data_IF_512306190983
#
_entry.id   IF_512306190983
#
_cell.length_a   1.000
_cell.length_b   1.000
_cell.length_c   1.000
_cell.angle_alpha   90.00
_cell.angle_beta   90.00
_cell.angle_gamma   90.00
#
_symmetry.space_group_name_H-M   'P 1'
#
loop_
_entity.id
_entity.type
_entity.pdbx_description
1 polymer ?
#
# COMPACT_ATOMS: atom_id res chain seq x y z
N UNK A 1 -20.84 8.32 -7.86
CA UNK A 1 -20.42 7.93 -9.39
C UNK A 1 -19.19 8.06 -9.06
N UNK A 2 -18.22 8.81 -8.59
CA UNK A 2 -16.44 9.24 -8.77
C UNK A 2 -16.07 7.96 -7.62
N UNK A 3 -17.16 7.82 -6.61
CA UNK A 3 -16.09 6.65 -5.43
C UNK A 3 -16.46 5.17 -5.75
N UNK A 4 -17.56 4.73 -6.96
CA UNK A 4 -17.53 3.69 -7.21
C UNK A 4 -17.09 3.10 -8.40
N UNK A 5 -16.74 4.18 -9.54
CA UNK A 5 -15.90 4.22 -10.56
C UNK A 5 -13.94 4.04 -10.09
N UNK A 6 -13.97 4.87 -8.95
CA UNK A 6 -12.17 4.74 -8.08
C UNK A 6 -12.39 3.26 -7.56
N UNK A 7 -13.41 2.90 -6.90
CA UNK A 7 -13.06 1.45 -6.53
C UNK A 7 -13.20 0.16 -7.53
N UNK A 8 -14.32 0.76 -8.50
CA UNK A 8 -13.89 -0.59 -9.34
C UNK A 8 -12.98 -0.75 -10.82
N UNK A 9 -12.25 0.90 -10.85
CA UNK A 9 -10.61 1.28 -11.18
C UNK A 9 -9.21 0.52 -10.60
N UNK A 10 -9.79 0.53 -9.15
CA UNK A 10 -8.70 -0.39 -7.93
C UNK A 10 -9.12 -1.97 -8.49
N UNK A 11 -10.43 -2.15 -8.29
CA UNK A 11 -10.33 -3.76 -8.20
C UNK A 11 -10.13 -3.83 -9.77
N UNK A 12 -10.24 -3.47 -10.85
CA UNK A 12 -10.09 -3.97 -11.71
C UNK A 12 -8.52 -3.89 -11.91
N UNK A 13 -7.51 -3.07 -11.74
CA UNK A 13 -6.21 -2.70 -11.76
C UNK A 13 -5.94 -3.75 -10.89
N UNK A 14 -6.12 -4.22 -9.57
CA UNK A 14 -5.34 -5.38 -9.10
C UNK A 14 -6.27 -6.78 -9.70
N UNK A 15 -7.10 -7.11 -10.47
CA UNK A 15 -7.59 -8.37 -11.34
C UNK A 15 -6.91 -8.13 -12.56
N UNK A 16 -6.34 -7.10 -12.98
CA UNK A 16 -5.48 -7.08 -14.42
C UNK A 16 -3.65 -7.37 -14.11
N UNK A 17 -3.38 -6.95 -12.76
CA UNK A 17 -2.24 -7.64 -12.22
C UNK A 17 -2.05 -8.92 -11.87
N UNK A 18 -2.84 -9.74 -11.36
CA UNK A 18 -3.18 -10.81 -11.07
C UNK A 18 -3.35 -11.88 -12.42
N UNK A 19 -1.90 -12.66 -13.03
CA UNK A 19 -2.26 -13.25 -14.19
C UNK A 19 -2.02 -14.81 -13.68
N UNK A 20 -2.50 -15.66 -14.28
CA UNK A 20 -1.84 -17.06 -14.63
C UNK A 20 -0.76 -16.99 -15.78
N UNK A 21 0.41 -17.45 -15.72
CA UNK A 21 1.60 -17.72 -16.37
C UNK A 21 1.84 -19.02 -16.55
N UNK A 22 2.13 -19.50 -17.74
CA UNK A 22 2.96 -20.91 -17.88
C UNK A 22 4.34 -21.00 -17.79
N UNK A 23 4.86 -21.75 -16.91
CA UNK A 23 6.29 -21.68 -16.93
C UNK A 23 7.09 -22.57 -18.26
N UNK A 24 8.53 -22.26 -18.54
CA UNK A 24 9.19 -23.32 -19.77
C UNK A 24 8.43 -24.67 -19.60
N UNK A 25 8.74 -25.02 -18.32
CA UNK A 25 8.33 -26.71 -17.79
C UNK A 25 6.61 -26.48 -17.95
N UNK A 26 5.89 -25.59 -18.18
CA UNK A 26 4.41 -26.09 -18.28
C UNK A 26 3.81 -25.70 -16.93
N UNK A 27 4.43 -25.62 -15.91
CA UNK A 27 4.18 -25.34 -14.39
C UNK A 27 3.08 -23.69 -14.03
N UNK A 28 2.13 -24.03 -13.75
CA UNK A 28 0.81 -22.78 -13.42
C UNK A 28 1.63 -22.16 -12.41
N UNK A 29 1.98 -20.89 -12.64
CA UNK A 29 2.13 -19.47 -11.85
C UNK A 29 1.46 -18.76 -11.86
N UNK A 30 1.60 -18.15 -10.58
CA UNK A 30 1.00 -16.58 -10.28
C UNK A 30 1.84 -15.33 -10.76
N UNK A 31 1.97 -14.58 -11.87
CA UNK A 31 2.75 -14.10 -12.09
C UNK A 31 1.72 -12.34 -11.95
N UNK A 32 3.31 -11.44 -12.56
CA UNK A 32 2.35 -9.72 -12.30
C UNK A 32 2.13 -9.78 -13.66
N UNK A 33 1.25 -9.08 -14.52
CA UNK A 33 0.99 -8.22 -15.42
C UNK A 33 2.03 -7.41 -16.49
N UNK A 34 2.37 -6.60 -14.99
CA UNK A 34 3.41 -5.70 -14.76
C UNK A 34 4.76 -6.69 -15.36
N UNK A 35 5.14 -7.80 -14.97
CA UNK A 35 6.30 -8.60 -15.31
C UNK A 35 6.58 -9.11 -16.60
N UNK A 36 5.66 -9.27 -17.32
CA UNK A 36 4.83 -9.87 -18.60
C UNK A 36 5.77 -8.44 -19.21
N UNK A 37 4.94 -7.34 -18.86
CA UNK A 37 5.00 -6.12 -20.44
C UNK A 37 5.88 -5.37 -19.43
N UNK A 38 7.79 -5.30 -19.42
CA UNK A 38 7.99 -3.89 -18.42
C UNK A 38 8.07 -2.73 -19.25
N UNK A 39 7.20 -2.27 -20.48
CA UNK A 39 6.98 -1.09 -20.77
C UNK A 39 6.00 -0.08 -19.68
N UNK A 40 5.34 -1.23 -19.28
CA UNK A 40 3.97 -0.58 -18.14
C UNK A 40 4.54 -0.61 -16.95
N UNK A 41 5.82 -0.40 -16.50
CA UNK A 41 5.96 -0.12 -14.98
C UNK A 41 6.27 0.60 -14.17
N UNK A 42 5.91 1.99 -15.35
CA UNK A 42 5.51 3.10 -14.97
C UNK A 42 3.99 3.13 -13.96
N UNK A 43 3.18 2.22 -14.37
CA UNK A 43 1.74 2.23 -13.73
C UNK A 43 2.11 1.54 -12.31
N UNK A 44 3.02 1.01 -11.83
CA UNK A 44 3.37 0.60 -10.95
C UNK A 44 3.25 2.29 -9.64
N UNK A 45 3.74 2.90 -10.20
CA UNK A 45 3.85 4.32 -9.41
C UNK A 45 2.37 4.67 -9.06
N UNK A 46 1.55 4.25 -9.64
CA UNK A 46 -0.15 4.22 -9.83
C UNK A 46 -0.20 3.11 -8.72
N UNK A 47 0.03 2.33 -7.91
CA UNK A 47 -0.18 1.73 -6.96
C UNK A 47 -1.12 2.23 -6.44
N UNK A 48 -2.50 1.31 -5.60
CA UNK A 48 -3.83 2.53 -4.89
C UNK A 48 -3.31 2.66 -3.86
N UNK A 49 -2.55 1.74 -2.99
CA UNK A 49 -2.26 2.06 -1.57
C UNK A 49 -2.15 3.15 -0.63
N UNK A 50 -0.92 3.80 -1.03
CA UNK A 50 -1.40 5.14 -0.63
C UNK A 50 -2.31 6.25 -0.67
N UNK A 51 -2.74 6.19 -1.65
CA UNK A 51 -4.19 6.78 -2.08
C UNK A 51 -5.43 6.17 -1.23
N UNK A 52 -5.21 5.36 -0.68
CA UNK A 52 -6.42 4.17 0.11
C UNK A 52 -5.79 4.33 1.65
N UNK A 53 -4.59 4.52 2.15
CA UNK A 53 -4.29 4.60 3.36
C UNK A 53 -4.54 6.08 3.76
N UNK A 54 -4.48 7.30 2.54
CA UNK A 54 -4.62 9.01 2.65
C UNK A 54 -6.29 8.79 2.92
N UNK A 55 -6.90 8.15 1.85
CA UNK A 55 -7.90 8.44 2.33
C UNK A 55 -8.88 7.72 3.49
N UNK A 56 -8.18 6.43 3.99
CA UNK A 56 -8.49 5.79 5.71
C UNK A 56 -8.25 7.29 6.48
N UNK A 57 -7.10 7.58 6.75
CA UNK A 57 -6.94 8.41 7.65
C UNK A 57 -7.80 10.01 7.45
N UNK A 58 -8.25 10.40 6.38
CA UNK A 58 -9.22 11.47 6.10
C UNK A 58 -10.12 10.60 7.07
N UNK A 59 -10.91 10.07 6.35
CA UNK A 59 -12.00 9.35 6.73
C UNK A 59 -12.04 8.39 8.61
N UNK A 60 -11.18 8.07 9.00
CA UNK A 60 -11.10 7.93 10.48
C UNK A 60 -10.82 8.51 11.28
N UNK A 61 -9.83 9.86 11.18
CA UNK A 61 -9.37 10.59 11.95
C UNK A 61 -10.39 11.73 12.77
N UNK A 62 -11.74 11.52 12.21
CA UNK A 62 -12.83 12.08 13.43
C UNK A 62 -13.94 11.33 13.22
N UNK A 63 -13.60 9.77 13.19
CA UNK A 63 -14.38 8.48 13.62
C UNK A 63 -14.89 8.12 14.81
N UNK A 64 -16.30 8.37 15.19
CA UNK A 64 -16.59 7.32 16.63
C UNK A 64 -16.23 5.34 16.63
N UNK A 65 -15.81 5.09 17.35
CA UNK A 65 -15.84 3.82 17.54
C UNK A 65 -17.04 3.15 17.15
N UNK A 66 -18.29 3.83 17.18
CA UNK A 66 -19.63 3.11 15.80
C UNK A 66 -19.30 3.21 14.40
N UNK A 67 -18.73 4.08 14.71
CA UNK A 67 -19.13 4.76 12.58
C UNK A 67 -17.80 3.80 12.21
N UNK A 68 -16.44 3.51 12.83
CA UNK A 68 -15.27 3.02 12.68
C UNK A 68 -15.79 1.06 12.49
N UNK A 69 -16.31 0.66 13.45
CA UNK A 69 -16.77 -0.73 13.52
C UNK A 69 -17.48 -0.97 12.32
N UNK A 70 -18.62 -0.20 12.05
CA UNK A 70 -19.45 -0.16 10.95
C UNK A 70 -18.71 -0.21 9.81
N UNK A 71 -17.96 0.66 9.43
CA UNK A 71 -16.79 0.73 8.06
C UNK A 71 -15.98 -0.80 7.86
N UNK A 72 -15.30 -1.38 9.42
CA UNK A 72 -14.51 -2.17 9.13
C UNK A 72 -15.24 -3.56 9.29
N UNK A 73 -16.89 -3.59 9.50
CA UNK A 73 -17.63 -4.98 9.45
C UNK A 73 -17.67 -4.80 7.79
N UNK A 74 -18.25 -3.45 7.23
CA UNK A 74 -18.60 -3.62 5.60
C UNK A 74 -17.30 -4.15 5.35
N UNK A 75 -15.96 -3.67 5.33
CA UNK A 75 -14.79 -3.94 4.50
C UNK A 75 -14.42 -4.93 4.88
N UNK A 76 -14.22 -5.99 6.08
CA UNK A 76 -13.55 -7.13 6.41
C UNK A 76 -15.28 -8.22 5.63
N UNK A 77 -16.34 -7.86 6.05
CA UNK A 77 -17.31 -8.99 5.46
C UNK A 77 -16.83 -8.65 3.74
N UNK A 78 -16.72 -7.67 2.93
CA UNK A 78 -16.58 -7.34 1.17
C UNK A 78 -15.04 -8.29 1.14
N UNK A 79 -14.09 -8.20 1.86
CA UNK A 79 -12.68 -8.80 2.32
C UNK A 79 -13.28 -10.50 2.34
N UNK A 80 -13.98 -11.11 3.09
CA UNK A 80 -14.35 -12.67 3.18
C UNK A 80 -14.82 -12.76 2.27
N UNK A 81 -15.90 -12.32 1.62
CA UNK A 81 -16.60 -12.91 0.40
C UNK A 81 -15.68 -13.06 -0.61
N UNK A 82 -14.61 -12.15 -0.88
CA UNK A 82 -13.78 -12.27 -1.86
C UNK A 82 -12.94 -13.58 -1.55
N UNK A 83 -12.59 -13.55 0.04
CA UNK A 83 -11.53 -14.49 0.39
C UNK A 83 -12.25 -16.04 -0.09
N UNK A 84 -13.19 -16.27 0.26
CA UNK A 84 -14.76 -17.28 0.23
C UNK A 84 -14.69 -17.42 -1.30
N UNK A 85 -15.12 -17.01 -2.29
CA UNK A 85 -15.24 -16.87 -3.47
C UNK A 85 -13.73 -17.78 -4.16
N UNK A 86 -12.70 -16.89 -3.87
CA UNK A 86 -11.57 -17.50 -4.54
C UNK A 86 -10.86 -18.86 -4.00
N UNK A 87 -11.12 -18.92 -2.26
CA UNK A 87 -11.05 -20.18 -1.91
C UNK A 87 -11.33 -21.77 -2.27
N UNK A 88 -13.30 -21.01 -2.83
CA UNK A 88 -13.99 -21.98 -3.00
C UNK A 88 -13.61 -21.96 -4.88
N UNK A 89 -13.04 -21.34 -5.55
CA UNK A 89 -12.59 -21.84 -6.81
C UNK A 89 -11.35 -22.52 -6.70
N UNK A 90 -10.27 -21.84 -6.48
CA UNK A 90 -9.13 -23.05 -5.86
C UNK A 90 -9.74 -24.35 -5.84
N UNK A 91 -10.36 -24.85 -4.60
CA UNK A 91 -10.84 -25.92 -4.02
C UNK A 91 -11.34 -27.39 -5.25
N UNK A 92 -12.05 -26.16 -5.90
CA UNK A 92 -12.99 -26.36 -6.80
C UNK A 92 -12.19 -27.50 -8.49
N UNK A 93 -10.52 -26.21 -8.32
CA UNK A 93 -9.76 -26.77 -9.40
C UNK A 93 -9.06 -27.89 -8.58
N UNK A 94 -8.34 -27.87 -7.39
CA UNK A 94 -8.45 -29.12 -6.99
C UNK A 94 -9.02 -30.50 -7.28
N UNK A 95 -10.39 -30.19 -7.23
CA UNK A 95 -10.68 -31.55 -7.41
C UNK A 95 -11.37 -31.98 -8.79
N UNK A 96 -10.69 -30.89 -9.62
CA UNK A 96 -11.11 -31.40 -11.21
C UNK A 96 -9.74 -31.70 -11.79
N UNK A 97 -8.60 -31.28 -11.11
CA UNK A 97 -6.97 -31.33 -11.76
C UNK A 97 -6.69 -32.45 -10.53
N UNK A 98 -6.42 -32.46 -9.84
CA UNK A 98 -5.72 -33.43 -8.63
C UNK A 98 -4.36 -32.84 -7.98
N UNK A 99 -4.26 -31.48 -8.41
CA UNK A 99 -2.77 -31.67 -7.79
C UNK A 99 -2.26 -30.13 -7.30
N UNK A 100 -1.55 -30.90 -6.03
CA UNK A 100 -1.19 -30.21 -4.62
C UNK A 100 -0.89 -28.70 -4.83
N UNK A 101 -0.36 -28.13 -6.27
CA UNK A 101 0.89 -27.40 -6.28
C UNK A 101 0.10 -25.91 -6.18
N UNK A 102 -1.22 -26.55 -6.92
CA UNK A 102 -2.10 -25.52 -7.59
C UNK A 102 -2.88 -24.23 -6.08
N UNK A 103 -2.50 -25.32 -5.18
CA UNK A 103 -3.94 -25.31 -3.97
C UNK A 103 -2.54 -24.19 -3.11
N UNK A 104 -1.14 -24.15 -3.17
CA UNK A 104 -0.03 -22.74 -2.19
C UNK A 104 -0.35 -21.84 -3.15
N UNK A 105 -0.19 -21.86 -4.70
CA UNK A 105 -0.42 -20.52 -5.35
C UNK A 105 -1.53 -20.07 -5.35
N UNK A 106 -2.63 -20.94 -5.77
CA UNK A 106 -3.98 -20.01 -5.28
C UNK A 106 -4.22 -19.75 -3.98
N UNK A 107 -4.07 -20.02 -2.81
CA UNK A 107 -4.41 -19.42 -1.43
C UNK A 107 -3.19 -18.22 -1.15
N UNK A 108 -1.75 -18.30 -2.07
CA UNK A 108 -1.03 -16.77 -1.79
C UNK A 108 -1.94 -16.27 -2.59
N UNK A 109 -2.00 -16.42 -3.35
CA UNK A 109 -2.56 -14.81 -4.62
C UNK A 109 -3.86 -14.74 -3.84
N UNK A 110 -5.12 -15.41 -3.15
CA UNK A 110 -6.03 -15.30 -2.82
C UNK A 110 -5.94 -14.36 -1.17
N UNK A 111 -4.64 -14.63 -0.60
CA UNK A 111 -3.92 -13.85 0.57
C UNK A 111 -3.37 -12.80 0.17
N UNK A 112 -2.52 -12.72 -0.71
CA UNK A 112 -2.06 -11.36 -1.10
C UNK A 112 -2.91 -9.86 -1.15
N UNK A 113 -3.98 -10.22 -1.99
CA UNK A 113 -4.95 -8.81 -1.43
C UNK A 113 -4.79 -8.05 0.17
N UNK A 114 -4.73 -9.49 0.85
CA UNK A 114 -5.37 -8.71 2.13
C UNK A 114 -4.15 -8.62 3.61
N UNK A 115 -3.18 -8.26 3.13
CA UNK A 115 -2.11 -7.99 3.44
C UNK A 115 -2.33 -6.50 4.36
N UNK A 116 -3.03 -5.51 3.24
CA UNK A 116 -3.38 -4.51 3.67
C UNK A 116 -4.93 -4.35 4.95
N UNK A 117 -5.36 -5.47 5.10
CA UNK A 117 -6.39 -5.21 6.53
C UNK A 117 -5.25 -5.39 7.96
N UNK A 118 -4.06 -5.80 7.84
CA UNK A 118 -2.84 -5.94 9.13
C UNK A 118 -3.05 -4.70 9.40
N UNK A 119 -2.67 -3.69 8.25
CA UNK A 119 -2.39 -2.16 8.79
C UNK A 119 -3.79 -1.55 9.10
N UNK A 120 -4.49 -1.90 8.28
CA UNK A 120 -6.04 -0.38 7.85
C UNK A 120 -6.65 -0.97 9.51
N UNK A 121 -6.80 -2.29 9.72
CA UNK A 121 -7.46 -2.71 11.11
C UNK A 121 -7.33 -1.86 11.94
N UNK A 122 -5.84 -1.75 12.81
CA UNK A 122 -5.90 -1.05 13.76
C UNK A 122 -5.65 0.40 13.47
N UNK A 123 -5.14 1.28 12.36
CA UNK A 123 -5.77 2.67 12.41
C UNK A 123 -6.66 2.68 11.99
N UNK A 124 -7.44 1.88 11.71
CA UNK A 124 -9.35 2.78 11.14
C UNK A 124 -9.40 2.60 12.87
N UNK A 125 -9.61 1.59 13.68
CA UNK A 125 -9.77 0.99 15.42
C UNK A 125 -9.48 2.01 15.95
N UNK A 126 -8.25 2.60 16.14
CA UNK A 126 -7.67 3.61 16.33
C UNK A 126 -7.63 4.92 16.08
N UNK A 127 -8.24 5.26 14.91
CA UNK A 127 -8.01 6.58 13.91
C UNK A 127 -8.48 7.81 14.76
N UNK A 128 -9.39 7.82 15.51
CA UNK A 128 -9.75 9.34 16.46
C UNK A 128 -8.43 9.25 17.33
N UNK A 129 -7.80 8.65 17.59
CA UNK A 129 -6.80 8.41 18.71
C UNK A 129 -4.92 9.01 17.91
N UNK A 130 -4.83 7.63 17.02
CA UNK A 130 -3.89 8.22 15.72
C UNK A 130 -4.05 9.84 15.56
N UNK A 131 -5.34 10.47 15.09
CA UNK A 131 -5.15 11.52 14.53
C UNK A 131 -4.55 12.45 15.31
N UNK A 132 -4.75 12.47 16.20
CA UNK A 132 -4.19 13.39 17.57
C UNK A 132 -2.55 13.78 16.77
N UNK A 133 -1.80 12.36 17.08
CA UNK A 133 -0.56 13.24 16.05
C UNK A 133 -0.57 13.31 14.95
N UNK A 134 -1.47 13.52 14.64
CA UNK A 134 -1.79 14.19 12.95
C UNK A 134 -1.72 15.66 12.90
N UNK A 135 -1.92 16.37 14.48
CA UNK A 135 -2.23 17.83 14.79
C UNK A 135 -0.43 18.61 14.45
N UNK A 136 0.69 17.42 14.74
CA UNK A 136 2.00 18.07 14.58
C UNK A 136 2.53 17.02 13.38
N UNK A 137 1.76 17.38 12.40
CA UNK A 137 2.63 16.41 10.74
C UNK A 137 4.13 16.56 11.20
N UNK A 138 4.60 17.40 11.36
CA UNK A 138 6.04 17.38 10.69
C UNK A 138 6.79 16.31 11.89
N UNK A 139 6.33 16.47 13.50
CA UNK A 139 6.85 15.23 14.50
C UNK A 139 6.33 13.94 13.84
N UNK A 140 5.33 13.41 14.05
CA UNK A 140 4.58 12.32 13.10
C UNK A 140 5.22 11.83 11.97
N UNK A 141 5.08 12.54 11.49
CA UNK A 141 5.68 11.90 9.49
C UNK A 141 7.00 11.69 10.06
N UNK A 142 7.77 12.81 10.10
CA UNK A 142 9.49 12.91 10.28
C UNK A 142 9.72 11.93 11.01
N UNK A 143 9.05 11.35 12.15
CA UNK A 143 9.36 10.41 13.33
C UNK A 143 9.34 8.57 12.58
N UNK A 144 7.94 8.59 11.48
CA UNK A 144 7.84 7.64 11.04
C UNK A 144 9.49 7.73 10.10
N UNK A 145 9.66 8.81 8.96
CA UNK A 145 10.77 8.71 8.06
C UNK A 145 12.24 8.45 8.59
N UNK A 146 11.88 8.94 9.78
CA UNK A 146 13.14 9.11 10.45
C UNK A 146 13.54 7.48 10.92
N UNK A 147 12.51 6.95 11.32
CA UNK A 147 12.55 5.39 11.49
C UNK A 147 12.95 4.22 10.02
N UNK A 148 12.40 4.51 9.29
CA UNK A 148 12.38 4.39 8.31
C UNK A 148 13.48 3.98 7.66
N UNK A 149 14.44 5.50 7.46
CA UNK A 149 15.62 5.66 7.30
C UNK A 149 16.90 5.14 7.84
N UNK A 150 16.10 4.45 9.01
CA UNK A 150 17.36 4.03 10.34
C UNK A 150 17.08 2.79 9.89
N UNK A 151 15.83 2.03 9.86
CA UNK A 151 15.50 0.61 9.38
C UNK A 151 16.51 0.35 7.78
N UNK A 152 16.27 1.11 6.81
CA UNK A 152 16.61 1.09 5.78
C UNK A 152 18.28 1.12 5.66
N UNK A 153 18.79 2.19 6.55
CA UNK A 153 20.39 2.37 6.49
C UNK A 153 20.92 0.71 7.31
N UNK A 154 20.04 0.69 8.68
CA UNK A 154 20.66 -0.92 8.83
C UNK A 154 20.56 -2.24 7.98
N UNK A 155 19.93 -2.23 7.28
CA UNK A 155 19.30 -3.37 6.04
C UNK A 155 20.40 -3.14 5.19
N UNK A 156 20.57 -1.64 4.58
CA UNK A 156 21.23 -1.88 2.98
C UNK A 156 22.64 -1.51 3.42
N UNK A 157 22.86 -0.46 4.02
CA UNK A 157 24.23 0.07 4.55
C UNK A 157 24.69 -0.85 5.39
N UNK A 158 24.22 -1.38 7.11
CA UNK A 158 25.34 -2.73 7.56
C UNK A 158 25.10 -3.87 7.63
N UNK A 159 24.16 -4.24 6.44
CA UNK A 159 23.89 -5.76 5.92
C UNK A 159 22.84 -6.16 7.20
N UNK A 160 22.24 -5.66 8.15
CA UNK A 160 21.55 -6.09 9.31
C UNK A 160 20.57 -7.12 8.12
N UNK A 161 20.13 -8.17 9.21
CA UNK A 161 18.68 -9.24 8.69
C UNK A 161 17.67 -8.74 8.37
N UNK A 162 16.73 -8.68 6.91
CA UNK A 162 15.48 -7.86 6.31
C UNK A 162 14.31 -7.91 7.24
N UNK A 163 14.45 -8.52 8.16
CA UNK A 163 13.36 -9.01 8.90
C UNK A 163 13.09 -8.18 9.81
N UNK A 164 14.53 -7.36 10.26
CA UNK A 164 14.36 -6.00 11.27
C UNK A 164 13.65 -4.36 10.35
N UNK A 165 13.38 -4.81 8.71
CA UNK A 165 12.14 -3.80 8.13
C UNK A 165 11.18 -4.13 8.18
N UNK A 166 10.53 -4.77 9.01
CA UNK A 166 8.81 -5.24 8.83
C UNK A 166 8.03 -4.06 9.70
N UNK A 167 8.98 -3.38 10.99
CA UNK A 167 7.85 -2.33 11.52
C UNK A 167 7.67 -1.39 9.94
N UNK A 168 8.59 -1.56 9.10
CA UNK A 168 8.67 -0.58 7.93
C UNK A 168 7.28 -0.78 7.55
N UNK A 169 6.28 -1.57 7.64
CA UNK A 169 5.15 -1.86 7.44
C UNK A 169 4.08 -0.75 8.20
N UNK A 170 3.75 -0.64 9.39
CA UNK A 170 3.07 0.27 9.88
C UNK A 170 3.74 1.79 9.56
N UNK A 171 4.85 1.83 10.04
CA UNK A 171 5.95 3.34 9.56
C UNK A 171 5.39 3.70 7.53
N UNK A 172 5.33 3.38 6.93
CA UNK A 172 5.37 3.82 5.43
C UNK A 172 4.05 4.05 5.00
N UNK A 173 3.22 3.02 5.54
CA UNK A 173 1.62 2.98 4.94
C UNK A 173 0.92 4.12 6.14
N UNK A 174 1.66 3.84 7.28
CA UNK A 174 1.44 5.27 8.25
C UNK A 174 1.30 6.71 7.95
N UNK A 175 2.28 6.91 6.79
CA UNK A 175 2.69 8.57 6.61
C UNK A 175 2.05 8.81 5.63
N UNK A 176 1.01 8.08 4.51
CA UNK A 176 0.09 8.81 3.94
C UNK A 176 -1.19 9.16 4.76
N UNK A 177 -1.69 7.68 5.48
CA UNK A 177 -2.66 8.04 6.68
C UNK A 177 -2.38 9.09 7.63
N UNK A 178 -1.44 9.43 8.52
CA UNK A 178 -1.03 11.21 8.79
C UNK A 178 -1.12 11.94 8.33
N UNK A 179 -0.68 12.21 7.25
CA UNK A 179 -0.82 13.33 5.91
C UNK A 179 -2.36 13.52 5.68
N UNK A 180 -3.21 11.99 5.01
CA UNK A 180 -4.83 12.90 5.17
C UNK A 180 -5.11 12.59 6.83
N UNK A 181 -5.18 12.57 7.36
CA UNK A 181 -5.57 12.73 8.44
C UNK A 181 -5.29 14.20 9.30
N UNK A 182 -4.43 14.44 9.50
CA UNK A 182 -3.47 16.30 9.54
C UNK A 182 -4.61 17.01 8.04
N UNK A 183 -4.67 16.30 7.07
CA UNK A 183 -5.53 17.07 5.92
C UNK A 183 -7.22 17.21 6.20
N UNK A 184 -7.50 15.64 7.33
CA UNK A 184 -8.99 16.05 7.37
C UNK A 184 -9.22 17.09 8.75
N UNK A 185 -8.60 17.12 9.29
CA UNK A 185 -8.01 18.14 10.82
C UNK A 185 -8.06 19.50 9.87
N UNK A 186 -7.09 20.05 8.88
CA UNK A 186 -7.16 21.38 8.71
C UNK A 186 -8.38 21.92 7.78
N UNK A 187 -8.75 20.76 7.10
CA UNK A 187 -9.68 21.33 6.38
C UNK A 187 -11.22 21.58 6.73
N UNK A 188 -11.15 20.80 8.29
CA UNK A 188 -12.04 21.75 9.41
C UNK A 188 -12.39 22.77 10.10
N UNK A 189 -11.10 22.94 9.86
CA UNK A 189 -10.72 24.16 9.99
C UNK A 189 -10.69 25.90 8.89
N UNK A 190 -11.50 25.05 7.96
CA UNK A 190 -11.29 25.86 7.11
C UNK A 190 -10.22 26.62 6.01
N UNK A 191 -9.19 26.08 6.40
CA UNK A 191 -7.76 26.27 5.71
C UNK A 191 -7.72 26.00 4.50
N UNK A 192 -7.39 27.13 3.96
CA UNK A 192 -7.64 27.51 1.81
C UNK A 192 -6.25 27.14 1.42
N UNK A 193 -4.93 26.53 1.71
CA UNK A 193 -3.74 26.39 1.10
C UNK A 193 -3.48 24.50 0.93
N UNK A 194 -4.59 24.33 0.73
CA UNK A 194 -4.60 22.63 -0.10
C UNK A 194 -4.01 22.66 -1.30
N UNK A 195 -4.07 23.34 -2.34
CA UNK A 195 -3.01 23.19 -3.36
C UNK A 195 -2.01 23.50 -3.30
N UNK A 196 -1.83 24.72 -2.86
CA UNK A 196 -0.19 24.83 -2.53
C UNK A 196 0.73 23.75 -1.47
N UNK A 197 0.15 23.61 -0.60
CA UNK A 197 0.66 22.42 0.27
C UNK A 197 0.82 21.16 -0.67
N UNK A 198 0.02 20.43 -1.27
CA UNK A 198 -0.50 19.35 -2.26
C UNK A 198 1.38 19.56 -3.43
N UNK A 199 0.86 20.80 -3.89
CA UNK A 199 2.51 21.25 -4.84
C UNK A 199 3.73 20.92 -3.90
N UNK A 200 3.63 21.64 -2.85
CA UNK A 200 4.82 21.63 -1.79
C UNK A 200 5.01 19.65 -1.60
N UNK A 201 4.55 19.29 -1.50
CA UNK A 201 4.44 17.50 -1.31
C UNK A 201 4.81 16.91 -1.92
N UNK A 202 4.71 17.08 -3.15
CA UNK A 202 4.66 16.71 -4.60
C UNK A 202 6.39 17.00 -5.27
N UNK A 203 7.14 18.46 -4.76
CA UNK A 203 7.74 18.66 -4.94
C UNK A 203 9.37 17.93 -4.02
N UNK A 204 8.75 18.20 -2.91
CA UNK A 204 9.72 17.57 -2.15
C UNK A 204 9.55 16.07 -1.90
N UNK A 205 8.56 15.23 -2.47
CA UNK A 205 8.55 13.63 -2.24
C UNK A 205 8.85 13.36 -3.46
N UNK A 206 9.04 14.01 -4.34
CA UNK A 206 9.36 13.57 -5.95
C UNK A 206 11.41 13.67 -5.76
N UNK A 207 11.48 15.26 -5.31
CA UNK A 207 13.17 15.07 -5.26
C UNK A 207 13.78 14.15 -4.34
N UNK A 208 13.21 13.88 -2.74
CA UNK A 208 13.62 12.43 -2.13
C UNK A 208 13.55 11.11 -2.68
N UNK A 209 12.52 10.91 -3.62
CA UNK A 209 12.37 9.63 -3.98
C UNK A 209 13.74 9.80 -5.39
N UNK A 210 13.67 10.42 -6.16
CA UNK A 210 14.92 10.50 -7.41
C UNK A 210 15.97 10.63 -6.36
N UNK A 211 16.68 11.55 -5.35
CA UNK A 211 17.91 11.20 -4.47
C UNK A 211 17.73 9.81 -3.78
N UNK A 212 16.86 9.19 -3.66
CA UNK A 212 16.69 7.80 -2.96
C UNK A 212 17.39 6.79 -4.19
N UNK A 213 17.22 6.97 -5.43
CA UNK A 213 17.46 6.26 -6.86
C UNK A 213 18.61 6.37 -7.26
N UNK A 214 19.07 8.29 -7.12
CA UNK A 214 20.06 8.22 -7.99
C UNK A 214 21.57 7.92 -6.79
N UNK A 215 21.44 8.23 -5.33
CA UNK A 215 22.06 8.10 -4.62
C UNK A 215 22.22 7.25 -3.09
N UNK A 216 21.21 6.51 -3.14
CA UNK A 216 21.28 5.48 -2.10
C UNK A 216 20.87 4.30 -3.00
N UNK A 217 20.58 3.91 -4.36
CA UNK A 217 20.67 2.63 -4.76
C UNK A 217 19.23 1.96 -4.57
N UNK A 218 18.30 3.22 -4.57
CA UNK A 218 16.76 2.47 -4.53
C UNK A 218 16.16 2.79 -5.80
N UNK A 219 15.26 0.88 -6.18
CA UNK A 219 14.63 0.80 -6.89
C UNK A 219 13.57 2.24 -7.39
N UNK A 220 13.01 2.32 -8.44
CA UNK A 220 11.99 3.56 -9.08
C UNK A 220 10.98 2.93 -8.63
N UNK A 221 10.73 1.64 -8.77
CA UNK A 221 9.20 0.58 -8.93
C UNK A 221 8.97 0.37 -7.29
N UNK A 222 7.67 1.08 -7.20
CA UNK A 222 6.87 0.79 -6.04
C UNK A 222 6.37 -0.55 -5.54
N UNK A 223 6.20 -1.45 -6.61
CA UNK A 223 5.89 -2.50 -6.34
C UNK A 223 6.91 -3.65 -7.22
N UNK A 224 6.90 -4.77 -7.08
CA UNK A 224 7.81 -5.37 -7.96
C UNK A 224 6.96 -6.10 -9.34
N UNK A 225 7.64 -5.92 -10.30
CA UNK A 225 7.22 -6.17 -11.67
C UNK A 225 8.07 -6.29 -12.05
N UNK A 226 9.19 -7.02 -11.33
CA UNK A 226 9.97 -7.89 -12.24
C UNK A 226 10.77 -9.09 -11.32
N UNK A 227 10.99 -10.41 -11.89
CA UNK A 227 11.06 -11.21 -11.41
C UNK A 227 13.04 -11.38 -11.08
N UNK A 228 13.15 -11.45 -9.42
CA UNK A 228 14.18 -11.28 -9.11
C UNK A 228 14.79 -9.87 -8.76
N UNK A 229 14.10 -8.66 -8.71
CA UNK A 229 14.26 -7.44 -8.14
C UNK A 229 13.58 -7.43 -6.79
N UNK A 230 14.05 -6.14 -6.02
CA UNK A 230 13.61 -6.64 -4.48
C UNK A 230 12.33 -5.03 -4.59
N UNK A 231 11.38 -5.75 -4.15
CA UNK A 231 10.01 -4.70 -4.04
C UNK A 231 10.56 -3.54 -2.83
N UNK A 232 10.08 -2.27 -3.16
CA UNK A 232 10.09 -1.42 -1.80
C UNK A 232 8.96 -1.74 -1.25
N UNK A 233 7.87 -3.07 -1.50
CA UNK A 233 6.69 -2.93 -0.32
C UNK A 233 7.09 -4.32 0.97
N UNK A 234 8.37 -4.78 0.39
CA UNK A 234 8.76 -6.50 0.93
C UNK A 234 9.66 -6.23 1.30
N UNK A 235 10.52 -5.85 3.06
CA UNK A 235 10.04 -5.02 3.42
C UNK A 235 9.42 -3.51 3.18
N UNK A 236 8.56 -3.08 3.69
CA UNK A 236 8.13 -1.63 3.00
C UNK A 236 9.28 -0.54 3.83
N UNK A 237 9.60 0.50 2.92
CA UNK A 237 11.10 1.38 3.13
C UNK A 237 10.50 3.15 3.23
N UNK A 238 11.53 3.61 2.88
CA UNK A 238 11.42 4.96 2.83
C UNK A 238 10.98 5.64 1.44
N UNK A 239 11.50 4.81 0.66
CA UNK A 239 10.77 4.91 -1.08
C UNK A 239 9.45 4.79 -1.29
N UNK A 240 8.85 3.29 -0.01
CA UNK A 240 7.82 3.34 -0.25
C UNK A 240 6.86 4.62 0.54
N UNK A 241 7.43 5.28 1.52
CA UNK A 241 6.97 6.68 2.46
C UNK A 241 7.11 7.63 1.46
N UNK A 242 7.98 7.71 0.37
CA UNK A 242 7.74 9.05 -0.63
C UNK A 242 6.78 8.57 -1.39
N UNK A 243 6.50 7.33 -2.58
CA UNK A 243 5.81 7.75 -2.77
C UNK A 243 4.58 7.79 -2.38
N UNK A 244 4.29 7.32 -1.45
CA UNK A 244 2.51 7.77 -0.70
C UNK A 244 2.90 9.56 -0.29
N UNK A 245 3.54 10.05 0.29
CA UNK A 245 3.57 11.44 0.50
C UNK A 245 3.13 12.02 -0.90
N UNK A 246 4.12 11.68 -2.33
CA UNK A 246 3.67 12.02 -3.43
C UNK A 246 2.48 12.29 -3.80
N UNK A 247 1.57 10.73 -3.96
CA UNK A 247 0.72 10.31 -4.11
C UNK A 247 -0.65 11.06 -3.86
N UNK A 248 -0.27 11.58 -2.46
CA UNK A 248 -0.87 12.46 -0.79
C UNK A 248 -1.15 14.02 -1.59
N UNK A 249 0.12 14.12 -2.04
CA UNK A 249 0.29 15.32 -2.83
C UNK A 249 -0.26 16.00 -3.87
N UNK A 250 -0.44 14.90 -5.00
CA UNK A 250 -1.42 14.87 -5.97
C UNK A 250 -2.86 14.82 -5.91
N UNK A 251 -3.42 14.34 -4.64
CA UNK A 251 -4.83 14.33 -4.32
C UNK A 251 -4.98 15.98 -3.55
N UNK A 252 -4.21 16.70 -3.12
CA UNK A 252 -4.63 17.86 -2.48
C UNK A 252 -4.31 19.06 -3.56
#
# INVERSE_FOLDING_TARGET
MARVGALVLVVLGHLSLAVIDHGPDGAIRGANALALEPGLAWLALFAPMPVFFAAAGWANATSTPRSAAARLRTLIGLGAVGVVLWSTMSIVEILIIGEGGVVADGARIATQPLWFLAVYVPLAALGSDIAQLAEHPLASVGACLAALAALDLARFGFGAPEAIGWPGFFLAWGVPWLIGAWWRLRWQTGWQHERRTGAALIVIASACALGLVLFAGYHPALIDVVDGQRSNTTPPGLFTAAAGVLQVGVLM
#
